data_IF_905114468629
#
_entry.id   IF_905114468629
#
_cell.length_a   1.000
_cell.length_b   1.000
_cell.length_c   1.000
_cell.angle_alpha   90.00
_cell.angle_beta   90.00
_cell.angle_gamma   90.00
#
_symmetry.space_group_name_H-M   'P 1'
#
loop_
_entity.id
_entity.type
_entity.pdbx_description
1 polymer ?
#
# COMPACT_ATOMS: atom_id res chain seq x y z
N UNK A 1 31.76 19.11 -79.39
CA UNK A 1 32.94 20.22 -79.28
C UNK A 1 33.07 20.06 -77.71
N UNK A 2 33.84 19.62 -76.88
CA UNK A 2 33.84 19.09 -76.11
C UNK A 2 34.26 20.48 -74.28
N UNK A 3 33.24 20.59 -73.56
CA UNK A 3 33.53 20.95 -72.44
C UNK A 3 32.90 20.28 -70.81
N UNK A 4 33.79 18.73 -70.35
CA UNK A 4 34.01 18.99 -69.17
C UNK A 4 33.19 19.37 -68.11
N UNK A 5 32.55 18.34 -67.65
CA UNK A 5 31.68 18.57 -66.14
C UNK A 5 33.15 18.83 -64.88
N UNK A 6 33.01 20.24 -64.21
CA UNK A 6 33.99 20.57 -63.15
C UNK A 6 33.24 20.29 -61.93
N UNK A 7 34.12 19.11 -60.83
CA UNK A 7 34.27 19.12 -59.60
C UNK A 7 33.43 19.19 -58.18
N UNK A 8 32.79 18.19 -57.49
CA UNK A 8 32.19 18.09 -56.53
C UNK A 8 32.62 19.30 -55.89
N UNK A 9 31.63 20.15 -55.07
CA UNK A 9 31.93 21.00 -54.06
C UNK A 9 30.83 19.79 -52.75
N UNK A 10 31.58 19.04 -52.01
CA UNK A 10 30.38 18.39 -50.96
C UNK A 10 30.58 19.26 -50.21
N UNK A 11 29.75 20.32 -49.91
CA UNK A 11 29.08 21.09 -48.67
C UNK A 11 27.84 20.29 -47.96
N UNK A 12 28.27 19.23 -47.34
CA UNK A 12 27.39 18.30 -46.16
C UNK A 12 28.11 19.50 -45.59
N UNK A 13 26.33 19.36 -44.53
CA UNK A 13 25.95 20.08 -43.34
C UNK A 13 27.05 19.22 -42.16
N UNK A 14 27.33 20.13 -41.25
CA UNK A 14 28.46 19.14 -40.17
C UNK A 14 26.96 19.19 -39.69
N UNK A 15 27.02 17.88 -39.22
CA UNK A 15 26.23 16.94 -37.89
C UNK A 15 26.27 17.72 -36.49
N UNK A 16 25.61 19.16 -36.27
CA UNK A 16 25.50 19.35 -34.92
C UNK A 16 24.16 19.32 -34.48
N UNK A 17 23.63 17.83 -34.04
CA UNK A 17 22.77 17.41 -33.48
C UNK A 17 22.89 16.25 -32.47
N UNK A 18 23.38 16.37 -31.38
CA UNK A 18 24.12 15.13 -30.77
C UNK A 18 23.83 15.87 -29.21
N UNK A 19 24.44 17.14 -28.74
CA UNK A 19 24.01 17.77 -27.75
C UNK A 19 22.92 18.64 -27.00
N UNK A 20 21.76 18.06 -27.40
CA UNK A 20 20.54 18.91 -26.65
C UNK A 20 19.66 17.61 -25.56
N UNK A 21 20.67 16.61 -24.84
CA UNK A 21 20.37 15.89 -23.97
C UNK A 21 20.23 16.95 -22.64
N UNK A 22 19.04 17.56 -21.51
CA UNK A 22 18.83 18.28 -21.26
C UNK A 22 19.38 17.00 -19.59
N UNK A 23 20.47 17.00 -19.05
CA UNK A 23 20.92 15.91 -18.04
C UNK A 23 20.60 16.00 -16.76
N UNK A 24 19.12 16.40 -16.28
CA UNK A 24 18.17 16.94 -14.92
C UNK A 24 19.23 15.63 -13.97
N UNK A 25 19.93 16.06 -12.71
CA UNK A 25 20.45 15.44 -11.56
C UNK A 25 19.71 16.31 -10.77
N UNK A 26 18.83 15.25 -10.61
CA UNK A 26 17.67 15.68 -8.80
C UNK A 26 18.39 15.04 -7.53
N UNK A 27 19.03 15.86 -7.13
CA UNK A 27 19.80 15.32 -5.88
C UNK A 27 18.28 15.22 -4.50
N UNK A 28 17.84 14.00 -4.34
CA UNK A 28 17.02 14.10 -3.44
C UNK A 28 18.33 14.16 -1.87
N UNK A 29 17.98 14.65 -0.74
CA UNK A 29 18.18 15.19 0.58
C UNK A 29 18.25 13.93 1.30
N UNK A 30 19.33 13.87 2.41
CA UNK A 30 19.59 12.19 3.46
C UNK A 30 18.47 12.28 3.53
N UNK A 31 17.73 10.93 4.34
CA UNK A 31 16.26 10.51 5.11
C UNK A 31 16.86 11.42 6.54
N UNK A 32 16.75 12.13 6.94
CA UNK A 32 16.52 12.57 8.29
C UNK A 32 16.68 10.77 9.10
N UNK A 33 17.79 10.73 10.43
CA UNK A 33 17.70 9.78 11.12
C UNK A 33 16.22 9.20 11.47
N UNK A 34 16.24 7.73 11.82
CA UNK A 34 14.91 7.65 12.09
C UNK A 34 14.62 8.15 13.67
N UNK A 35 14.26 8.69 14.29
CA UNK A 35 13.92 9.79 15.45
C UNK A 35 13.24 8.43 16.15
N UNK A 36 13.49 8.15 17.24
CA UNK A 36 13.00 7.06 17.80
C UNK A 36 11.76 6.96 18.43
N UNK A 37 10.78 6.54 17.36
CA UNK A 37 9.66 6.26 17.21
C UNK A 37 8.96 5.57 18.64
N UNK A 38 8.05 6.73 19.08
CA UNK A 38 7.27 6.23 19.72
C UNK A 38 6.61 5.49 19.84
N UNK A 39 6.26 3.95 20.71
CA UNK A 39 5.90 2.82 20.60
C UNK A 39 4.46 3.42 20.11
N UNK A 40 3.88 3.12 19.01
CA UNK A 40 2.43 3.63 18.63
C UNK A 40 1.73 2.80 19.40
N UNK A 41 0.64 2.83 19.88
CA UNK A 41 -0.16 2.06 20.32
C UNK A 41 -0.86 1.26 19.14
N UNK A 42 -1.09 0.39 18.80
CA UNK A 42 -1.62 -0.10 17.23
C UNK A 42 -2.49 -0.21 17.36
N UNK A 43 -3.61 -0.12 17.07
CA UNK A 43 -5.66 0.02 16.64
C UNK A 43 -5.33 -0.97 16.14
N UNK A 44 -6.16 -2.30 16.81
CA UNK A 44 -6.40 -4.08 16.66
C UNK A 44 -7.08 -3.69 14.97
N UNK A 45 -6.56 -4.32 14.19
CA UNK A 45 -7.70 -4.05 12.71
C UNK A 45 -8.61 -4.47 12.74
N UNK A 46 -8.85 -5.74 13.44
CA UNK A 46 -10.30 -6.24 13.54
C UNK A 46 -11.34 -5.00 14.20
N UNK A 47 -11.10 -4.09 14.98
CA UNK A 47 -11.84 -3.35 15.60
C UNK A 47 -12.27 -1.93 14.30
N UNK A 48 -11.26 -1.62 13.72
CA UNK A 48 -10.98 -0.71 12.45
C UNK A 48 -12.04 -1.19 11.26
N UNK A 49 -12.08 -2.24 11.01
CA UNK A 49 -12.90 -3.29 10.29
C UNK A 49 -13.82 -3.12 10.58
N UNK A 50 -15.00 -3.40 12.07
CA UNK A 50 -15.98 -3.66 12.76
C UNK A 50 -16.60 -1.82 12.54
N UNK A 51 -15.66 -1.17 12.88
CA UNK A 51 -16.05 0.18 12.88
C UNK A 51 -16.54 0.56 11.70
N UNK A 52 -15.70 0.36 10.16
CA UNK A 52 -16.00 0.67 9.07
C UNK A 52 -17.36 0.27 8.45
N UNK A 53 -17.34 -1.75 8.49
CA UNK A 53 -18.38 -2.21 8.03
C UNK A 53 -19.88 -1.40 9.13
N UNK A 54 -19.41 -1.12 10.57
CA UNK A 54 -21.25 -0.63 10.96
C UNK A 54 -21.28 0.83 10.41
N UNK A 55 -20.37 1.62 9.65
CA UNK A 55 -20.61 3.11 9.19
C UNK A 55 -21.19 3.29 8.33
N UNK A 56 -21.16 1.85 6.98
CA UNK A 56 -21.40 1.37 6.09
C UNK A 56 -22.94 1.04 6.27
N UNK A 57 -23.31 0.21 7.08
CA UNK A 57 -24.78 -0.54 7.43
C UNK A 57 -25.64 -0.12 7.97
N UNK A 58 -24.96 1.11 8.59
CA UNK A 58 -26.04 2.24 9.94
C UNK A 58 -26.49 3.16 8.92
N UNK A 59 -26.34 3.62 7.62
CA UNK A 59 -26.51 4.31 6.49
C UNK A 59 -25.47 5.48 7.20
N UNK A 60 -24.67 6.11 7.68
CA UNK A 60 -23.95 6.83 8.20
C UNK A 60 -23.05 7.16 6.81
N UNK A 61 -22.73 6.56 6.06
CA UNK A 61 -22.08 6.55 4.74
C UNK A 61 -22.25 5.89 4.05
N UNK A 62 -22.62 7.17 2.53
CA UNK A 62 -23.34 6.20 1.52
C UNK A 62 -22.58 4.99 0.67
N UNK A 63 -21.24 4.90 0.57
CA UNK A 63 -20.47 3.90 -0.01
C UNK A 63 -19.15 3.93 0.43
N UNK A 64 -18.68 2.68 0.32
CA UNK A 64 -17.22 2.44 0.79
C UNK A 64 -16.58 3.76 0.09
N UNK A 65 -16.19 3.99 -1.06
CA UNK A 65 -15.85 5.20 -1.53
C UNK A 65 -16.02 6.61 -1.01
N UNK A 66 -17.37 6.74 -0.29
CA UNK A 66 -17.39 8.10 0.46
C UNK A 66 -16.65 7.71 1.69
N UNK A 67 -16.66 6.54 1.93
CA UNK A 67 -16.17 6.19 3.60
C UNK A 67 -14.35 6.62 3.37
N UNK A 68 -14.02 6.22 2.14
CA UNK A 68 -12.55 6.51 2.05
C UNK A 68 -12.56 7.99 2.18
N UNK A 69 -12.89 8.71 0.88
CA UNK A 69 -12.94 10.01 1.09
C UNK A 69 -12.65 10.94 2.33
N UNK A 70 -13.72 10.68 3.38
CA UNK A 70 -13.93 10.82 4.79
C UNK A 70 -12.52 10.83 5.70
N UNK A 71 -12.14 9.77 5.51
CA UNK A 71 -11.35 9.66 6.30
C UNK A 71 -9.70 9.62 5.82
N UNK A 72 -9.79 10.00 4.20
CA UNK A 72 -8.49 10.52 3.79
C UNK A 72 -7.66 9.03 3.43
N UNK A 73 -8.54 8.18 3.17
CA UNK A 73 -7.91 6.39 2.52
C UNK A 73 -8.13 6.02 1.68
N UNK A 74 -7.67 4.91 0.27
CA UNK A 74 -7.76 4.41 -0.60
C UNK A 74 -9.04 3.89 -0.42
N UNK A 75 -10.15 3.87 -1.34
CA UNK A 75 -10.97 2.76 -1.41
C UNK A 75 -10.86 1.45 -0.83
N UNK A 76 -9.86 1.37 -1.83
CA UNK A 76 -9.34 -0.36 -1.41
C UNK A 76 -8.97 -0.76 -0.38
N UNK A 77 -7.98 0.49 0.37
CA UNK A 77 -7.64 0.39 1.77
C UNK A 77 -8.68 -0.24 2.82
N UNK A 78 -10.24 0.89 2.24
CA UNK A 78 -11.28 0.70 3.21
C UNK A 78 -11.68 -1.08 3.01
N UNK A 79 -12.01 -1.58 1.71
CA UNK A 79 -12.25 -3.49 1.22
C UNK A 79 -11.44 -4.00 2.17
N UNK A 80 -9.87 -3.73 1.94
CA UNK A 80 -8.87 -4.74 3.04
C UNK A 80 -9.35 -4.91 4.34
N UNK A 81 -9.66 -3.74 5.13
CA UNK A 81 -9.60 -3.90 6.04
C UNK A 81 -11.52 -4.63 6.43
N UNK A 82 -12.21 -4.33 5.82
CA UNK A 82 -14.04 -4.86 5.15
C UNK A 82 -13.70 -6.14 5.25
N UNK A 83 -12.47 -7.11 4.18
CA UNK A 83 -12.55 -7.89 3.98
C UNK A 83 -12.21 -8.85 5.54
N UNK A 84 -11.52 -8.05 6.60
CA UNK A 84 -11.11 -9.08 7.48
C UNK A 84 -12.17 -9.38 8.43
N UNK A 85 -13.33 -9.47 8.07
CA UNK A 85 -14.89 -9.80 8.69
C UNK A 85 -14.81 -11.15 8.42
N UNK A 86 -14.65 -11.62 7.21
CA UNK A 86 -14.41 -12.94 6.38
C UNK A 86 -13.56 -14.22 7.26
N UNK A 87 -12.64 -13.57 8.36
CA UNK A 87 -12.28 -14.75 8.80
C UNK A 87 -13.38 -15.56 9.81
N UNK A 88 -12.79 -16.48 9.84
CA UNK A 88 -13.13 -17.73 11.24
C UNK A 88 -13.68 -16.97 12.06
N UNK A 89 -15.00 -16.58 12.53
CA UNK A 89 -15.37 -16.34 13.91
C UNK A 89 -14.64 -16.40 15.13
N UNK A 90 -14.26 -17.61 15.26
CA UNK A 90 -13.50 -17.95 16.40
C UNK A 90 -11.82 -17.42 16.16
N UNK A 91 -11.47 -16.76 14.93
CA UNK A 91 -10.30 -16.04 14.95
C UNK A 91 -10.60 -14.56 14.98
N UNK A 92 -11.70 -14.34 14.39
CA UNK A 92 -12.05 -12.77 15.17
C UNK A 92 -12.13 -12.81 16.28
N UNK A 93 -12.68 -13.51 17.42
CA UNK A 93 -12.89 -13.76 18.36
C UNK A 93 -11.88 -13.44 19.72
N UNK A 94 -10.34 -14.35 19.02
CA UNK A 94 -9.12 -14.52 19.53
C UNK A 94 -8.34 -13.05 19.12
N UNK A 95 -8.79 -12.44 18.78
CA UNK A 95 -8.00 -11.21 18.02
C UNK A 95 -8.19 -9.91 18.85
N UNK A 96 -9.76 -10.22 18.74
CA UNK A 96 -10.78 -9.54 19.81
C UNK A 96 -10.21 -9.47 21.68
N UNK A 97 -9.71 -10.55 22.12
CA UNK A 97 -9.51 -10.54 23.17
C UNK A 97 -7.75 -10.10 23.53
N UNK A 98 -7.38 -9.42 22.82
CA UNK A 98 -5.92 -9.01 23.10
C UNK A 98 -6.13 -7.34 23.15
N UNK A 99 -7.78 -6.79 22.97
CA UNK A 99 -7.83 -5.68 23.05
C UNK A 99 -7.14 -4.85 22.13
N UNK A 100 -7.92 -3.55 22.52
CA UNK A 100 -7.95 -1.83 21.29
C UNK A 100 -7.47 -1.31 22.18
N UNK A 101 -5.79 -0.51 22.71
CA UNK A 101 -4.99 -0.78 21.63
C UNK A 101 -4.17 -2.02 22.11
N UNK A 102 -3.54 -2.74 20.92
CA UNK A 102 -3.14 -2.97 21.24
C UNK A 102 -1.51 -3.54 21.95
N UNK A 103 -1.44 -4.04 22.77
CA UNK A 103 0.09 -3.37 23.79
C UNK A 103 1.82 -3.86 22.84
N UNK A 104 1.22 -5.03 21.71
CA UNK A 104 2.54 -5.32 20.53
C UNK A 104 1.47 -5.47 19.42
N UNK A 105 2.50 -5.36 18.47
CA UNK A 105 2.44 -5.81 17.34
C UNK A 105 2.03 -7.17 16.55
N UNK A 106 1.65 -7.77 17.36
CA UNK A 106 1.10 -9.55 17.28
C UNK A 106 0.89 -9.58 15.96
N UNK A 107 -0.30 -9.08 15.46
CA UNK A 107 -0.95 -9.31 14.60
C UNK A 107 -0.89 -8.20 13.55
N UNK A 108 -0.71 -8.10 12.28
CA UNK A 108 -1.35 -6.94 11.80
C UNK A 108 -2.22 -7.41 10.29
N UNK A 109 -3.02 -6.58 9.67
CA UNK A 109 -3.77 -6.60 8.92
C UNK A 109 -3.42 -7.05 7.47
N UNK A 110 -1.82 -6.62 7.25
CA UNK A 110 -1.58 -8.10 5.99
C UNK A 110 -1.11 -9.62 6.57
N UNK A 111 -1.22 -9.82 7.55
CA UNK A 111 -0.92 -11.48 7.77
C UNK A 111 -2.45 -11.91 8.19
N UNK A 112 -3.55 -11.14 8.53
CA UNK A 112 -4.80 -11.49 8.59
C UNK A 112 -5.51 -11.72 7.27
N UNK A 113 -5.07 -10.59 6.23
CA UNK A 113 -5.50 -11.00 4.99
C UNK A 113 -5.03 -12.13 4.30
N UNK A 114 -3.78 -12.67 4.08
CA UNK A 114 -2.92 -13.56 4.22
C UNK A 114 -4.11 -14.89 4.48
N UNK A 115 -4.73 -14.96 5.78
CA UNK A 115 -5.14 -15.71 6.41
C UNK A 115 -7.10 -16.28 5.81
N UNK A 116 -7.21 -14.87 5.42
CA UNK A 116 -8.83 -14.96 4.56
C UNK A 116 -8.90 -16.17 3.44
N UNK A 117 -7.54 -15.62 2.70
CA UNK A 117 -7.67 -16.77 1.67
C UNK A 117 -7.63 -18.44 1.81
N UNK A 118 -7.14 -18.91 3.03
CA UNK A 118 -6.97 -20.00 3.73
C UNK A 118 -8.48 -20.45 4.48
N UNK A 119 -8.64 -21.79 4.26
CA UNK A 119 -9.65 -22.35 4.92
C UNK A 119 -9.90 -22.54 6.32
N UNK A 120 -10.53 -22.28 7.01
CA UNK A 120 -10.69 -21.87 8.28
C UNK A 120 -10.05 -22.85 9.36
N UNK A 121 -10.13 -24.37 9.28
CA UNK A 121 -9.76 -25.01 10.09
C UNK A 121 -8.30 -25.10 9.99
N UNK A 122 -7.63 -24.32 8.87
CA UNK A 122 -6.34 -24.05 9.04
C UNK A 122 -5.67 -22.73 9.40
N UNK A 123 -6.81 -21.62 9.87
CA UNK A 123 -6.79 -20.28 10.03
C UNK A 123 -6.16 -20.44 11.66
N UNK A 124 -6.42 -21.35 12.03
CA UNK A 124 -6.64 -21.51 13.64
C UNK A 124 -5.85 -22.05 14.30
N UNK A 125 -5.21 -22.75 13.68
CA UNK A 125 -3.62 -23.25 13.92
C UNK A 125 -2.36 -22.10 13.63
N UNK A 126 -2.49 -21.19 12.62
CA UNK A 126 -1.58 -20.11 12.09
C UNK A 126 -1.89 -19.35 13.73
N UNK A 127 -3.08 -18.75 14.18
CA UNK A 127 -3.04 -17.90 15.20
C UNK A 127 -2.44 -18.20 16.12
N UNK A 128 -3.03 -19.30 16.86
CA UNK A 128 -2.13 -20.29 17.77
C UNK A 128 -1.08 -20.01 18.31
N UNK A 129 -0.20 -20.47 16.84
CA UNK A 129 1.31 -19.94 16.76
C UNK A 129 1.75 -18.63 16.85
N UNK A 130 0.88 -18.54 16.51
CA UNK A 130 1.56 -16.44 16.48
C UNK A 130 0.94 -15.78 17.36
N UNK A 131 0.08 -16.14 18.45
CA UNK A 131 0.15 -15.20 19.78
C UNK A 131 0.73 -16.35 20.98
N UNK A 132 1.23 -17.04 21.07
CA UNK A 132 1.46 -17.90 21.84
C UNK A 132 3.05 -17.78 22.10
N UNK A 133 3.86 -16.62 21.84
CA UNK A 133 5.10 -16.07 21.74
C UNK A 133 5.10 -15.51 22.27
#
# INVERSE_FOLDING_TARGET
MNLRYALRHQSGSPNCSIDRTFSIKVYFPERPAKSNKLLKTQRNPIFIAKEYDHMIKSGRVKSEANLARQIGISRVRVNQFISLLKLAPEVIQKIEEIGDPMPKRYITERKLRALVKIPNEKQKAIIEGSLGK
#
